data_IF_683592235177
#
_entry.id   IF_683592235177
#
_cell.length_a   1.000
_cell.length_b   1.000
_cell.length_c   1.000
_cell.angle_alpha   90.00
_cell.angle_beta   90.00
_cell.angle_gamma   90.00
#
_symmetry.space_group_name_H-M   'P 1'
#
loop_
_entity.id
_entity.type
_entity.pdbx_description
1 polymer ?
#
# COMPACT_ATOMS: atom_id res chain seq x y z
N UNK A 1 -1.54 40.14 60.66
CA UNK A 1 -0.33 39.72 59.36
C UNK A 1 -1.03 38.69 58.57
N UNK A 2 -1.89 38.73 57.66
CA UNK A 2 -2.57 37.40 57.20
C UNK A 2 -1.39 37.40 55.63
N UNK A 3 -0.97 36.19 55.25
CA UNK A 3 -0.21 35.96 54.06
C UNK A 3 -1.30 35.46 53.11
N UNK A 4 -1.55 35.43 51.59
CA UNK A 4 -2.21 35.24 50.42
C UNK A 4 -1.39 34.93 49.83
N UNK A 5 -1.32 33.19 50.24
CA UNK A 5 -0.37 32.06 49.01
C UNK A 5 -1.39 32.47 47.38
N UNK A 6 -0.85 33.30 46.78
CA UNK A 6 -1.33 32.85 45.07
C UNK A 6 -0.99 31.25 44.48
N UNK A 7 -1.77 30.82 44.32
CA UNK A 7 -0.98 29.59 43.57
C UNK A 7 -1.62 29.23 42.17
N UNK A 8 -0.10 29.71 41.37
CA UNK A 8 -0.08 29.38 40.15
C UNK A 8 -0.54 28.28 39.35
N UNK A 9 -1.68 28.21 38.73
CA UNK A 9 -2.30 27.33 38.05
C UNK A 9 -1.62 26.76 36.78
N UNK A 10 -0.19 26.38 36.64
CA UNK A 10 -0.27 25.68 34.88
C UNK A 10 -0.95 24.93 34.83
N UNK A 11 -1.74 26.14 33.29
CA UNK A 11 -2.53 24.65 32.05
C UNK A 11 -1.37 24.11 31.36
N UNK A 12 -1.27 22.95 31.48
CA UNK A 12 -0.43 22.28 30.21
C UNK A 12 -1.48 21.86 29.29
N UNK A 13 -0.79 22.94 27.55
CA UNK A 13 -1.42 22.32 26.64
C UNK A 13 -1.02 21.41 26.19
N UNK A 14 -1.63 20.12 26.32
CA UNK A 14 -1.01 18.78 25.60
C UNK A 14 -1.67 18.92 23.82
N UNK A 15 -1.20 19.39 23.11
CA UNK A 15 -0.93 19.22 21.86
C UNK A 15 -0.85 17.72 21.48
N UNK A 16 -1.95 17.23 21.42
CA UNK A 16 -2.48 15.87 20.02
C UNK A 16 -1.91 16.54 19.10
N UNK A 17 -0.93 16.19 18.70
CA UNK A 17 -0.20 15.92 17.53
C UNK A 17 -1.40 14.73 17.00
N UNK A 18 -1.63 14.73 15.67
CA UNK A 18 -2.61 13.77 15.18
C UNK A 18 -1.75 13.49 14.40
N UNK A 19 -1.06 12.47 14.36
CA UNK A 19 -0.52 11.28 13.71
C UNK A 19 -1.16 11.08 12.51
N UNK A 20 -0.41 11.11 11.29
CA UNK A 20 -1.13 10.48 10.12
C UNK A 20 -1.86 9.05 10.27
N UNK A 21 -3.16 8.81 9.56
CA UNK A 21 -3.67 7.35 10.09
C UNK A 21 -2.77 6.55 9.31
N UNK A 22 -2.39 5.59 9.44
CA UNK A 22 -1.62 4.37 8.44
C UNK A 22 -2.72 3.69 7.67
N UNK A 23 -2.96 3.15 6.96
CA UNK A 23 -3.34 1.85 5.90
C UNK A 23 -3.76 0.79 7.11
N UNK A 24 -4.82 0.32 7.06
CA UNK A 24 -5.58 -0.38 7.80
C UNK A 24 -6.13 -1.76 6.82
N UNK A 25 -5.31 -2.31 6.43
CA UNK A 25 -5.95 -3.93 5.74
C UNK A 25 -7.53 -4.57 6.16
N UNK A 26 -8.12 -4.54 7.41
CA UNK A 26 -8.86 -4.66 7.89
C UNK A 26 -9.99 -4.12 7.52
N UNK A 27 -10.05 -2.68 7.09
CA UNK A 27 -11.30 -1.79 6.75
C UNK A 27 -11.34 -2.53 5.25
N UNK A 28 -10.71 -3.09 4.66
CA UNK A 28 -10.85 -3.71 3.00
C UNK A 28 -11.06 -4.60 2.50
N UNK A 29 -9.98 -5.64 3.32
CA UNK A 29 -10.13 -7.05 3.16
C UNK A 29 -11.37 -7.47 3.86
N UNK A 30 -11.41 -9.09 3.10
CA UNK A 30 -12.51 -9.76 3.53
C UNK A 30 -11.93 -11.04 4.41
N UNK A 31 -11.15 -11.39 4.07
CA UNK A 31 -10.57 -12.99 4.28
C UNK A 31 -8.47 -12.61 3.47
N UNK A 32 -7.65 -13.36 4.32
CA UNK A 32 -6.48 -13.30 4.25
C UNK A 32 -6.28 -14.40 2.99
N UNK A 33 -5.83 -14.08 1.64
CA UNK A 33 -5.57 -14.58 0.65
C UNK A 33 -4.17 -14.00 0.36
N UNK A 34 -3.79 -13.38 0.65
CA UNK A 34 -2.16 -12.74 0.11
C UNK A 34 -1.11 -12.98 1.27
N UNK A 35 -0.24 -13.43 1.42
CA UNK A 35 0.80 -14.01 2.16
C UNK A 35 1.80 -13.72 1.65
N UNK A 36 3.19 -13.36 2.81
CA UNK A 36 4.49 -12.82 2.60
C UNK A 36 4.89 -11.95 1.04
N UNK A 37 4.32 -11.22 1.14
CA UNK A 37 3.81 -9.74 -0.02
C UNK A 37 5.52 -9.38 0.51
N UNK A 38 6.12 -9.47 -0.40
CA UNK A 38 7.40 -8.47 -0.66
C UNK A 38 8.32 -8.03 -1.30
N UNK A 39 9.12 -7.07 -1.79
CA UNK A 39 10.26 -7.03 -2.77
C UNK A 39 11.13 -8.14 -3.06
N UNK A 40 11.68 -8.29 -3.30
CA UNK A 40 12.68 -9.13 -4.45
C UNK A 40 14.25 -8.86 -3.16
N UNK A 41 14.11 -7.51 -2.40
CA UNK A 41 15.41 -7.68 -1.93
C UNK A 41 14.41 -7.48 -0.09
N UNK A 42 13.30 -7.72 -0.13
CA UNK A 42 12.67 -7.91 1.34
C UNK A 42 12.02 -6.36 1.40
N UNK A 43 10.83 -6.53 3.13
CA UNK A 43 10.62 -5.18 3.03
C UNK A 43 11.46 -4.21 3.99
N UNK A 44 11.48 -2.88 3.71
CA UNK A 44 12.32 -2.07 3.85
C UNK A 44 13.53 -1.55 3.16
N UNK A 45 13.93 -2.61 2.27
CA UNK A 45 15.28 -2.94 1.43
C UNK A 45 15.34 -1.18 0.85
N UNK A 46 16.21 -0.76 0.51
CA UNK A 46 16.85 0.21 -0.38
C UNK A 46 16.97 0.33 -1.64
N UNK A 47 16.09 1.01 -2.73
CA UNK A 47 16.70 0.73 -4.00
C UNK A 47 17.01 2.13 -4.65
N UNK A 48 17.95 1.63 -5.81
CA UNK A 48 18.51 3.17 -6.60
C UNK A 48 17.39 3.69 -7.58
N UNK A 49 17.22 4.85 -7.93
CA UNK A 49 16.05 5.14 -8.66
C UNK A 49 17.27 4.84 -10.12
N UNK A 50 16.11 3.82 -11.33
CA UNK A 50 16.30 2.99 -11.97
C UNK A 50 16.86 1.80 -12.16
N UNK A 51 17.13 0.85 -11.01
CA UNK A 51 16.61 -0.11 -10.50
C UNK A 51 15.78 -0.97 -10.78
N UNK A 52 15.75 -2.26 -11.41
CA UNK A 52 14.49 -3.14 -11.48
C UNK A 52 13.94 -3.50 -9.78
N UNK A 53 12.57 -3.95 -9.70
CA UNK A 53 12.31 -4.46 -8.68
C UNK A 53 11.57 -5.21 -9.15
N UNK A 54 11.46 -6.45 -8.54
CA UNK A 54 10.30 -8.07 -8.45
C UNK A 54 9.44 -7.96 -6.99
N UNK A 55 8.32 -8.54 -6.91
CA UNK A 55 7.89 -8.57 -6.05
C UNK A 55 7.05 -10.12 -6.14
N UNK A 56 7.53 -10.78 -4.53
CA UNK A 56 6.98 -12.24 -4.39
C UNK A 56 6.17 -12.14 -3.67
N UNK A 57 5.16 -13.34 -3.70
CA UNK A 57 4.03 -13.41 -2.53
C UNK A 57 3.47 -15.20 -2.81
N UNK A 58 2.59 -15.24 -2.17
CA UNK A 58 1.57 -16.26 -2.38
C UNK A 58 0.21 -16.23 -1.94
N UNK A 59 0.10 -17.26 -2.63
CA UNK A 59 -1.79 -17.26 -2.37
C UNK A 59 -2.90 -18.28 -2.40
N UNK A 60 -3.50 -17.97 -1.34
CA UNK A 60 -4.30 -19.33 -1.02
C UNK A 60 -5.51 -19.83 -2.03
N UNK A 61 -5.65 -18.99 -3.27
CA UNK A 61 -6.78 -19.39 -3.98
C UNK A 61 -6.63 -18.63 -4.88
N UNK A 62 -6.97 -18.92 -6.32
CA UNK A 62 -6.57 -18.59 -7.49
C UNK A 62 -7.58 -17.25 -7.93
N UNK A 63 -7.00 -16.14 -8.59
CA UNK A 63 -7.94 -14.64 -9.05
C UNK A 63 -7.14 -14.09 -9.64
N UNK A 64 -7.29 -12.57 -9.37
CA UNK A 64 -6.31 -11.60 -10.52
C UNK A 64 -5.58 -10.82 -9.18
N UNK A 65 -4.45 -10.08 -9.60
CA UNK A 65 -3.75 -9.10 -8.67
C UNK A 65 -3.36 -8.02 -9.58
N UNK A 66 -3.74 -6.24 -8.81
CA UNK A 66 -3.82 -5.60 -8.96
C UNK A 66 -2.17 -4.71 -8.19
N UNK A 67 -1.61 -4.07 -9.03
CA UNK A 67 -0.36 -3.55 -8.06
C UNK A 67 -0.71 -2.13 -8.81
N UNK A 68 -0.92 -1.58 -6.97
CA UNK A 68 -0.74 -0.01 -6.50
C UNK A 68 0.38 0.21 -6.04
N UNK A 69 1.12 1.67 -6.22
CA UNK A 69 2.38 2.42 -5.54
C UNK A 69 2.25 3.60 -5.18
N UNK A 70 2.20 3.84 -3.59
CA UNK A 70 1.89 5.26 -3.62
C UNK A 70 3.77 5.65 -3.31
N UNK A 71 4.00 7.01 -3.70
CA UNK A 71 5.04 7.42 -3.12
C UNK A 71 4.99 8.49 -1.69
N UNK A 72 6.39 8.39 -2.01
CA UNK A 72 6.96 9.65 -0.68
C UNK A 72 6.12 10.99 -0.05
N UNK A 73 5.46 11.33 -1.51
CA UNK A 73 4.48 12.70 -1.74
C UNK A 73 3.38 12.41 -2.10
N UNK A 74 2.63 10.75 -1.28
CA UNK A 74 1.25 10.25 -1.75
C UNK A 74 0.49 10.46 -2.94
N UNK A 75 1.83 10.48 -3.58
CA UNK A 75 1.26 10.64 -5.52
C UNK A 75 0.98 8.84 -5.42
N UNK A 76 -0.32 8.47 -5.79
CA UNK A 76 -0.64 6.92 -5.89
C UNK A 76 -1.03 6.99 -7.25
N UNK A 77 -0.17 5.74 -8.06
CA UNK A 77 -0.48 5.21 -9.34
C UNK A 77 -0.51 4.00 -9.83
N UNK A 78 -1.53 2.69 -10.76
CA UNK A 78 -1.12 1.47 -10.69
C UNK A 78 -0.11 1.22 -11.75
N UNK A 79 0.48 -0.07 -11.33
CA UNK A 79 1.87 -0.32 -12.15
C UNK A 79 1.19 -1.32 -13.01
N UNK A 80 0.04 -2.16 -12.57
CA UNK A 80 -0.42 -3.70 -13.60
C UNK A 80 -2.03 -3.92 -13.04
N UNK A 81 -2.99 -4.25 -13.87
CA UNK A 81 -3.83 -4.72 -13.21
C UNK A 81 -4.54 -5.94 -13.74
N UNK A 82 -5.42 -6.58 -12.94
CA UNK A 82 -6.14 -7.72 -13.36
C UNK A 82 -5.22 -9.35 -14.04
N UNK A 83 -3.74 -9.16 -13.34
CA UNK A 83 -2.77 -10.41 -13.26
C UNK A 83 -2.90 -11.61 -12.92
N UNK A 84 -3.74 -12.62 -13.50
CA UNK A 84 -4.10 -13.73 -13.46
C UNK A 84 -3.39 -14.08 -12.23
N UNK A 85 -3.36 -15.35 -11.13
CA UNK A 85 -2.84 -15.67 -10.26
C UNK A 85 -3.16 -17.05 -9.82
N UNK A 86 -1.70 -17.85 -9.55
CA UNK A 86 -2.86 -19.72 -9.01
C UNK A 86 -2.46 -19.84 -7.66
N UNK A 87 -2.89 -20.40 -6.75
CA UNK A 87 -2.64 -21.02 -5.92
C UNK A 87 -1.06 -21.60 -5.96
N UNK A 88 -0.76 -20.97 -4.72
CA UNK A 88 0.93 -21.06 -4.38
C UNK A 88 1.63 -19.64 -4.75
N UNK A 89 3.01 -20.23 -4.47
CA UNK A 89 3.79 -18.99 -4.86
C UNK A 89 4.06 -18.22 -6.12
N UNK A 90 4.25 -16.95 -6.36
CA UNK A 90 3.34 -15.97 -7.33
C UNK A 90 4.87 -14.94 -7.46
N UNK A 91 5.11 -14.65 -8.61
CA UNK A 91 5.98 -13.40 -9.07
C UNK A 91 5.63 -12.12 -10.03
N UNK A 92 5.97 -11.07 -9.95
CA UNK A 92 5.63 -9.74 -10.19
C UNK A 92 6.88 -9.04 -10.77
N UNK A 93 6.98 -8.70 -11.93
CA UNK A 93 6.24 -9.58 -13.31
C UNK A 93 6.24 -10.68 -13.57
N UNK A 94 5.41 -10.76 -14.08
CA UNK A 94 4.97 -12.83 -14.12
C UNK A 94 6.27 -13.04 -14.86
N UNK A 95 6.58 -14.44 -14.49
CA UNK A 95 8.12 -15.46 -15.37
C UNK A 95 7.50 -14.88 -16.93
N UNK A 96 8.80 -14.72 -17.56
CA UNK A 96 8.90 -14.67 -18.88
C UNK A 96 8.17 -13.10 -19.60
N UNK A 97 7.99 -12.78 -18.65
CA UNK A 97 7.57 -11.33 -19.06
C UNK A 97 8.51 -10.57 -19.91
N UNK A 98 8.06 -9.86 -20.82
CA UNK A 98 9.12 -8.94 -21.79
C UNK A 98 9.34 -7.51 -21.03
N UNK A 99 9.33 -6.95 -19.92
CA UNK A 99 8.92 -6.10 -18.94
C UNK A 99 9.11 -6.43 -18.06
N UNK A 100 10.28 -5.21 -17.28
CA UNK A 100 10.45 -4.98 -15.75
C UNK A 100 9.86 -3.87 -14.91
N UNK A 101 9.07 -3.53 -13.81
CA UNK A 101 8.67 -2.56 -12.95
C UNK A 101 10.42 -2.00 -12.86
N UNK A 102 10.41 -0.48 -13.11
CA UNK A 102 11.45 0.14 -12.62
C UNK A 102 11.42 1.28 -11.54
N UNK A 103 12.33 1.44 -10.64
CA UNK A 103 12.45 2.76 -9.57
C UNK A 103 12.11 3.92 -10.01
N UNK A 104 11.33 4.34 -9.86
CA UNK A 104 11.04 6.02 -10.55
C UNK A 104 11.46 7.02 -9.55
N UNK A 105 11.81 8.36 -9.66
CA UNK A 105 11.77 9.71 -8.49
C UNK A 105 9.78 9.66 -8.17
N UNK A 106 9.54 9.91 -6.72
CA UNK A 106 10.46 10.75 -5.91
C UNK A 106 11.29 9.76 -5.06
N UNK A 107 12.29 10.22 -4.47
CA UNK A 107 12.97 9.52 -3.45
C UNK A 107 12.66 9.81 -2.14
N UNK A 108 12.57 8.32 -1.43
CA UNK A 108 12.11 8.45 0.25
C UNK A 108 10.97 6.83 -0.15
N UNK A 109 10.48 6.83 0.80
CA UNK A 109 9.74 5.19 1.18
C UNK A 109 8.27 5.41 0.48
N UNK A 110 8.92 4.29 -1.12
CA UNK A 110 7.48 4.12 -1.83
C UNK A 110 6.66 2.91 -0.89
N UNK A 111 5.47 2.99 -0.79
CA UNK A 111 4.44 1.61 -0.50
C UNK A 111 4.06 1.37 -2.01
N UNK A 112 3.77 -0.14 -1.80
CA UNK A 112 3.18 -0.96 -2.72
C UNK A 112 2.53 -1.66 -1.67
N UNK A 113 1.12 -1.86 -2.72
CA UNK A 113 -0.20 -2.51 -2.34
C UNK A 113 -0.46 -3.90 -3.36
N UNK A 114 -0.70 -4.75 -2.88
CA UNK A 114 -1.09 -5.70 -4.11
C UNK A 114 -2.70 -6.02 -3.35
N UNK A 115 -3.53 -5.88 -4.50
CA UNK A 115 -4.66 -6.07 -4.19
C UNK A 115 -5.31 -7.44 -5.04
N UNK A 116 -6.01 -8.30 -4.35
CA UNK A 116 -6.59 -9.84 -4.84
C UNK A 116 -8.36 -9.22 -4.53
N UNK A 117 -8.35 -9.73 -6.25
CA UNK A 117 -9.95 -9.86 -6.18
C UNK A 117 -10.20 -11.24 -7.21
N UNK A 118 -11.86 -11.97 -6.70
CA UNK A 118 -11.57 -13.43 -7.43
C UNK A 118 -12.41 -13.16 -8.65
N UNK A 119 -12.62 -11.80 -9.30
CA UNK A 119 -12.90 -11.40 -10.33
C UNK A 119 -12.42 -10.43 -11.04
N UNK A 120 -12.33 -9.96 -12.66
CA UNK A 120 -11.22 -9.28 -12.77
C UNK A 120 -12.37 -7.95 -12.48
N UNK A 121 -11.47 -6.74 -12.11
CA UNK A 121 -12.10 -5.59 -12.22
C UNK A 121 -11.77 -5.17 -13.19
N UNK A 122 -13.16 -3.68 -13.02
CA UNK A 122 -13.26 -2.55 -14.21
C UNK A 122 -13.44 -1.32 -13.74
N UNK A 123 -12.90 -0.68 -14.55
CA UNK A 123 -13.63 1.11 -14.44
C UNK A 123 -12.35 1.70 -12.93
N UNK A 124 -12.61 1.79 -11.67
CA UNK A 124 -12.10 2.33 -10.93
C UNK A 124 -11.02 2.51 -11.10
N UNK A 125 -10.18 3.68 -11.31
CA UNK A 125 -8.40 3.64 -11.53
C UNK A 125 -7.80 4.00 -10.37
N UNK A 126 -6.56 4.02 -9.58
CA UNK A 126 -5.80 4.48 -8.55
C UNK A 126 -4.89 5.45 -9.33
N UNK A 127 -5.10 6.62 -9.33
CA UNK A 127 -4.44 7.98 -9.61
C UNK A 127 -4.65 8.91 -9.02
N UNK A 128 -3.35 9.81 -8.68
CA UNK A 128 -3.53 11.21 -7.90
C UNK A 128 -3.26 10.82 -6.48
N UNK A 129 -2.85 11.96 -5.47
CA UNK A 129 -3.17 12.23 -4.28
C UNK A 129 -3.53 11.26 -3.43
N UNK A 130 -3.19 10.18 -2.96
CA UNK A 130 -4.09 9.48 -2.20
C UNK A 130 -3.59 9.08 -0.87
N UNK A 131 -4.18 10.19 0.48
CA UNK A 131 -3.79 9.95 1.58
C UNK A 131 -4.11 8.67 1.84
N UNK A 132 -4.01 7.69 3.06
CA UNK A 132 -4.17 6.72 3.60
C UNK A 132 -5.78 6.40 4.03
N UNK A 133 -6.78 7.29 4.03
CA UNK A 133 -8.44 6.93 3.72
C UNK A 133 -8.52 7.21 2.87
N UNK A 134 -7.95 7.99 1.70
CA UNK A 134 -8.73 8.22 0.72
C UNK A 134 -8.20 6.84 -0.10
N UNK A 135 -7.28 6.54 -0.49
CA UNK A 135 -7.01 5.25 -0.56
C UNK A 135 -7.79 3.66 -0.34
N UNK A 136 -7.94 3.70 1.32
CA UNK A 136 -8.93 3.19 1.16
C UNK A 136 -10.17 3.11 0.92
N UNK A 137 -10.99 4.07 0.65
CA UNK A 137 -12.38 4.74 -0.31
C UNK A 137 -12.38 4.49 -1.48
N UNK A 138 -11.15 4.58 -2.28
CA UNK A 138 -10.82 4.02 -3.64
C UNK A 138 -10.48 2.67 -3.97
N UNK A 139 -10.09 1.95 -3.07
CA UNK A 139 -10.35 0.59 -2.71
C UNK A 139 -11.29 -0.51 -2.23
N UNK A 140 -12.18 0.20 -1.64
CA UNK A 140 -14.07 -0.34 -1.71
C UNK A 140 -14.50 0.44 -2.93
N UNK A 141 -14.30 1.11 -3.46
CA UNK A 141 -15.10 1.80 -4.88
C UNK A 141 -14.86 0.79 -5.92
N UNK A 142 -12.89 0.17 -5.86
CA UNK A 142 -12.57 -0.76 -7.04
C UNK A 142 -12.84 -2.35 -6.66
N UNK A 143 -13.39 -2.75 -5.19
CA UNK A 143 -14.01 -3.74 -4.64
C UNK A 143 -15.36 -3.92 -5.46
N UNK A 144 -15.88 -2.90 -4.84
CA UNK A 144 -17.70 -2.80 -5.15
C UNK A 144 -17.57 -3.05 -6.78
N UNK A 145 -17.08 -1.82 -7.52
CA UNK A 145 -16.75 -2.05 -9.10
C UNK A 145 -16.25 -3.26 -9.98
N UNK A 146 -15.42 -4.45 -8.74
CA UNK A 146 -15.16 -5.64 -9.72
C UNK A 146 -16.70 -6.47 -9.39
N UNK A 147 -17.29 -6.01 -8.42
CA UNK A 147 -18.58 -7.35 -7.81
C UNK A 147 -17.84 -8.69 -7.67
N UNK A 148 -16.61 -8.18 -7.02
CA UNK A 148 -15.63 -9.42 -5.94
C UNK A 148 -16.61 -9.63 -5.00
N UNK A 149 -16.19 -10.86 -4.64
CA UNK A 149 -17.26 -11.97 -3.20
C UNK A 149 -15.31 -11.95 -2.28
N UNK A 150 -14.58 -12.38 -2.67
CA UNK A 150 -13.49 -12.38 -1.98
C UNK A 150 -12.40 -11.09 -2.34
N UNK A 151 -11.91 -10.82 -1.43
CA UNK A 151 -11.17 -9.49 -1.72
C UNK A 151 -10.04 -9.68 -0.48
N UNK A 152 -8.68 -9.32 -0.38
CA UNK A 152 -7.71 -8.58 0.71
C UNK A 152 -6.75 -8.16 -0.55
N UNK A 153 -6.17 -7.12 0.49
CA UNK A 153 -5.22 -6.50 0.38
C UNK A 153 -3.66 -6.72 1.31
N UNK A 154 -2.51 -6.52 0.33
CA UNK A 154 -0.93 -6.71 1.45
C UNK A 154 -0.45 -5.89 1.33
N UNK A 155 0.45 -4.99 1.76
CA UNK A 155 1.23 -3.35 1.71
C UNK A 155 2.89 -4.36 1.77
N UNK A 156 3.63 -3.96 1.41
CA UNK A 156 4.75 -3.78 1.15
C UNK A 156 5.34 -2.20 0.97
N UNK A 157 6.92 -2.19 1.98
CA UNK A 157 7.57 -0.84 1.18
C UNK A 157 8.79 -1.03 1.47
N UNK A 158 9.64 0.02 0.65
CA UNK A 158 10.88 0.00 0.44
C UNK A 158 11.47 1.91 0.62
N UNK A 159 12.78 1.87 0.79
CA UNK A 159 12.95 2.96 0.11
C UNK A 159 13.72 3.34 -0.87
N UNK A 160 13.29 4.46 -1.51
CA UNK A 160 14.10 5.42 -2.77
C UNK A 160 15.53 5.97 -2.28
N UNK A 161 16.28 5.73 -3.02
CA UNK A 161 17.52 6.79 -3.12
C UNK A 161 18.13 7.43 -4.55
N UNK A 162 18.87 8.17 -4.42
CA UNK A 162 19.40 8.51 -5.26
C UNK A 162 20.91 7.40 -6.11
N UNK A 163 20.84 7.45 -7.08
CA UNK A 163 21.96 6.30 -8.65
C UNK A 163 23.18 7.27 -6.94
#
# INVERSE_FOLDING_TARGET
MRLISIGLLVFGFVLTACAPRAFERSNVSTQSVIVDFQADRGAGSTYKIGEPVSFGFAVNRNGYMTLVTTDSDTTTYELDRNIPVKVGKNVLPPKGANFFYRIKQPTGTQRVYLVFTDAPSRGVKFDGQLEPEKLEARLQEFFNASGTKARDVSETSFEVVNP
#
